data_IF_509404380626
#
_entry.id   IF_509404380626
#
_cell.length_a   1.000
_cell.length_b   1.000
_cell.length_c   1.000
_cell.angle_alpha   90.00
_cell.angle_beta   90.00
_cell.angle_gamma   90.00
#
_symmetry.space_group_name_H-M   'P 1'
#
loop_
_entity.id
_entity.type
_entity.pdbx_description
1 polymer ?
#
# COMPACT_ATOMS: atom_id res chain seq x y z
N UNK A 1 12.37 -8.14 -6.35
CA UNK A 1 11.38 -7.18 -5.68
C UNK A 1 11.43 -6.57 -4.12
N UNK A 2 11.72 -5.48 -3.92
CA UNK A 2 11.35 -5.16 -2.46
C UNK A 2 10.18 -5.84 -1.80
N UNK A 3 8.70 -6.10 -2.86
CA UNK A 3 7.73 -6.97 -1.58
C UNK A 3 7.72 -8.47 -2.58
N UNK A 4 8.56 -8.77 -2.70
CA UNK A 4 8.46 -10.39 -3.27
C UNK A 4 8.41 -11.32 -2.01
N UNK A 5 9.34 -10.85 -1.25
CA UNK A 5 9.24 -11.78 0.23
C UNK A 5 8.14 -11.63 0.82
N UNK A 6 7.08 -10.51 0.67
CA UNK A 6 6.30 -10.44 1.17
C UNK A 6 4.72 -11.18 0.40
N UNK A 7 4.70 -11.68 -0.51
CA UNK A 7 3.68 -12.24 -1.75
C UNK A 7 2.67 -13.58 -0.77
N UNK A 8 3.19 -14.35 0.21
CA UNK A 8 2.56 -15.31 0.94
C UNK A 8 2.10 -14.79 2.51
N UNK A 9 2.79 -13.22 2.99
CA UNK A 9 1.96 -12.99 3.67
C UNK A 9 -0.04 -12.80 3.71
N UNK A 10 -0.54 -12.72 4.82
CA UNK A 10 -1.81 -12.61 5.12
C UNK A 10 -2.27 -11.23 5.58
N UNK A 11 -1.37 -10.34 6.51
CA UNK A 11 -1.26 -9.03 6.60
C UNK A 11 -0.48 -8.71 6.22
N UNK A 12 -0.76 -7.25 5.25
CA UNK A 12 0.23 -6.50 4.84
C UNK A 12 0.19 -5.07 5.61
N UNK A 13 1.25 -4.64 6.18
CA UNK A 13 1.07 -3.11 6.60
C UNK A 13 2.00 -2.41 6.32
N UNK A 14 1.87 -1.37 5.35
CA UNK A 14 2.94 -0.38 4.97
C UNK A 14 2.59 0.97 5.33
N UNK A 15 3.09 1.45 6.64
CA UNK A 15 2.88 2.65 7.27
C UNK A 15 3.90 3.32 7.07
N UNK A 16 4.88 3.16 6.59
CA UNK A 16 6.25 4.53 6.80
C UNK A 16 5.85 5.11 5.66
N UNK A 17 7.04 6.35 5.43
CA UNK A 17 7.37 7.38 4.66
C UNK A 17 8.38 6.46 3.71
N UNK A 18 7.85 5.16 3.23
CA UNK A 18 9.33 5.11 2.18
C UNK A 18 9.40 5.60 1.18
N UNK A 19 10.79 5.50 0.91
CA UNK A 19 11.44 6.33 -0.03
C UNK A 19 10.01 6.31 -0.89
N UNK A 20 10.14 7.20 -1.72
CA UNK A 20 8.77 7.07 -2.72
C UNK A 20 9.29 6.39 -3.80
N UNK A 21 10.39 6.80 -4.59
CA UNK A 21 11.15 5.95 -5.08
C UNK A 21 11.50 4.27 -5.14
N UNK A 22 11.68 3.54 -3.69
CA UNK A 22 12.06 2.40 -3.54
C UNK A 22 10.97 1.74 -3.62
N UNK A 23 9.63 2.53 -2.87
CA UNK A 23 8.28 1.28 -3.20
C UNK A 23 7.58 1.63 -4.39
N UNK A 24 7.92 2.85 -5.39
CA UNK A 24 7.33 2.93 -6.84
C UNK A 24 8.45 1.99 -7.30
N UNK A 25 9.63 1.41 -7.46
CA UNK A 25 10.03 0.47 -7.80
C UNK A 25 9.74 -0.62 -7.22
N UNK A 26 9.29 -0.64 -6.18
CA UNK A 26 8.28 -2.18 -5.53
C UNK A 26 7.30 -2.02 -6.11
N UNK A 27 6.92 -1.09 -6.34
CA UNK A 27 5.23 -1.84 -7.05
C UNK A 27 5.00 -2.03 -8.92
N UNK A 28 6.04 -1.47 -9.72
CA UNK A 28 6.52 -1.99 -10.85
C UNK A 28 6.63 -3.17 -11.15
N UNK A 29 7.34 -4.09 -9.77
CA UNK A 29 7.82 -5.70 -9.64
C UNK A 29 6.88 -5.98 -8.94
N UNK A 30 5.73 -5.71 -8.61
CA UNK A 30 5.17 -6.01 -7.11
C UNK A 30 4.50 -7.38 -7.73
N UNK A 31 4.43 -8.29 -6.72
CA UNK A 31 4.41 -9.70 -6.49
C UNK A 31 2.62 -10.13 -6.55
N UNK A 32 1.89 -11.25 -7.07
CA UNK A 32 1.10 -11.31 -6.60
C UNK A 32 0.68 -11.83 -5.08
N UNK A 33 -0.09 -11.09 -4.47
CA UNK A 33 -0.19 -11.77 -2.90
C UNK A 33 -0.98 -12.59 -3.10
N UNK A 34 -1.29 -14.16 -3.05
CA UNK A 34 -2.21 -14.98 -3.19
C UNK A 34 -2.30 -15.33 -1.75
N UNK A 35 -2.25 -14.64 -0.71
CA UNK A 35 -2.56 -15.13 0.39
C UNK A 35 -2.89 -13.63 1.50
N UNK A 36 -3.06 -12.55 0.92
CA UNK A 36 -3.62 -11.38 1.38
C UNK A 36 -5.03 -11.36 2.08
N UNK A 37 -4.65 -10.96 3.07
CA UNK A 37 -6.87 -11.31 3.61
C UNK A 37 -6.67 -9.40 4.63
N UNK A 38 -5.71 -9.21 4.78
CA UNK A 38 -5.82 -7.72 5.42
C UNK A 38 -4.36 -6.95 5.09
N UNK A 39 -4.92 -5.69 4.78
CA UNK A 39 -4.16 -4.68 4.15
C UNK A 39 -4.64 -3.15 4.48
N UNK A 40 -3.52 -2.72 5.41
CA UNK A 40 -3.58 -1.21 5.92
C UNK A 40 -2.07 -0.66 5.41
N UNK A 41 -2.37 0.43 4.76
CA UNK A 41 -1.49 1.61 4.21
C UNK A 41 -1.47 2.90 4.85
N UNK A 42 0.07 3.00 4.84
CA UNK A 42 0.03 5.15 4.78
C UNK A 42 -0.48 5.65 3.94
N UNK A 43 -0.79 7.07 4.28
CA UNK A 43 -1.02 8.10 3.40
C UNK A 43 -0.46 8.37 1.67
N UNK A 44 0.58 7.85 1.32
CA UNK A 44 1.37 7.72 0.35
C UNK A 44 0.54 7.22 -0.59
N UNK A 45 -0.41 6.39 -0.04
CA UNK A 45 -1.49 5.52 -0.99
C UNK A 45 -2.70 6.40 -1.53
N UNK A 46 -2.68 7.09 -1.06
CA UNK A 46 -3.57 8.38 -2.07
C UNK A 46 -2.90 9.26 -2.63
N UNK A 47 -1.60 8.94 -2.85
CA UNK A 47 -0.60 9.84 -4.13
C UNK A 47 -1.31 9.20 -5.40
N UNK A 48 -1.02 10.14 -6.18
CA UNK A 48 -0.87 9.77 -8.00
C UNK A 48 -2.25 8.92 -8.28
N UNK A 49 -3.53 10.25 -8.24
CA UNK A 49 -4.95 8.81 -8.12
C UNK A 49 -4.91 7.27 -7.58
N UNK A 50 -4.37 6.87 -6.34
CA UNK A 50 -4.50 6.11 -5.47
C UNK A 50 -4.02 4.78 -6.09
N UNK A 51 -3.01 5.14 -7.27
CA UNK A 51 -2.17 4.43 -7.89
C UNK A 51 -1.44 2.84 -7.45
N UNK A 52 -0.89 3.58 -6.07
CA UNK A 52 -0.31 2.16 -4.92
C UNK A 52 -1.01 1.27 -4.75
N UNK A 53 -2.19 1.80 -3.86
CA UNK A 53 -3.64 1.02 -3.56
C UNK A 53 -3.87 0.02 -4.93
N UNK A 54 -4.04 0.79 -6.35
CA UNK A 54 -4.43 0.16 -6.94
C UNK A 54 -3.98 -1.06 -7.57
N UNK A 55 -2.66 -1.09 -7.69
CA UNK A 55 -1.94 -1.75 -7.56
C UNK A 55 -1.81 -2.91 -6.97
N UNK A 56 -1.75 -2.65 -5.80
CA UNK A 56 -1.84 -4.06 -4.91
C UNK A 56 -3.08 -4.49 -4.30
N UNK A 57 -4.44 -3.98 -4.46
CA UNK A 57 -5.58 -4.34 -4.95
C UNK A 57 -5.37 -5.50 -6.21
N UNK A 58 -5.31 -4.99 -7.29
CA UNK A 58 -5.26 -5.90 -8.55
C UNK A 58 -3.68 -6.93 -8.30
N UNK A 59 -2.99 -7.23 -7.29
CA UNK A 59 -2.38 -8.63 -7.63
C UNK A 59 -2.67 -9.09 -6.13
N UNK A 60 -4.13 -9.27 -5.83
CA UNK A 60 -4.51 -9.58 -4.93
C UNK A 60 -5.67 -10.15 -5.25
N UNK A 61 -5.52 -11.59 -5.48
CA UNK A 61 -7.00 -12.64 -6.58
C UNK A 61 -7.61 -12.80 -5.62
N UNK A 62 -7.41 -12.55 -4.41
CA UNK A 62 -8.68 -13.14 -2.94
C UNK A 62 -9.44 -11.94 -2.66
N UNK A 63 -10.14 -11.52 -2.82
CA UNK A 63 -10.84 -10.11 -1.92
C UNK A 63 -11.09 -10.46 -0.42
N UNK A 64 -10.35 -9.70 0.03
CA UNK A 64 -11.18 -10.10 1.17
C UNK A 64 -11.24 -8.25 2.21
N UNK A 65 -11.73 -8.26 3.17
CA UNK A 65 -12.34 -6.71 3.91
C UNK A 65 -10.93 -6.08 3.66
N UNK A 66 -11.42 -4.81 2.83
CA UNK A 66 -10.65 -3.74 3.13
C UNK A 66 -10.68 -2.15 3.93
N UNK A 67 -9.89 -2.71 4.66
CA UNK A 67 -9.77 -1.59 6.30
C UNK A 67 -9.45 -0.39 6.27
N UNK A 68 -9.58 0.81 5.61
CA UNK A 68 -8.53 2.10 5.63
C UNK A 68 -8.66 2.57 6.92
N UNK A 69 -7.15 3.25 7.84
CA UNK A 69 -7.59 4.26 8.87
C UNK A 69 -6.91 5.75 8.21
N UNK A 70 -7.24 6.72 7.33
CA UNK A 70 -6.66 7.71 7.41
C UNK A 70 -7.09 8.84 8.14
N UNK A 71 -5.53 9.42 8.46
CA UNK A 71 -5.51 9.74 9.55
C UNK A 71 -5.37 11.28 8.83
N UNK A 72 -5.82 12.39 9.32
CA UNK A 72 -6.31 13.68 8.74
C UNK A 72 -5.00 14.11 9.03
N UNK A 73 -3.71 14.59 8.80
CA UNK A 73 -3.35 15.17 9.57
C UNK A 73 -3.57 16.86 9.33
N UNK A 74 -4.07 17.95 10.45
CA UNK A 74 -4.00 18.95 9.87
C UNK A 74 -3.37 19.89 9.12
N UNK A 75 -3.69 20.34 8.60
CA UNK A 75 -2.99 20.85 7.56
C UNK A 75 -2.60 22.36 8.71
N UNK A 76 -1.41 23.06 9.45
CA UNK A 76 -1.30 23.77 10.07
C UNK A 76 -1.32 25.18 8.91
N UNK A 77 -2.61 25.67 8.80
CA UNK A 77 -3.08 26.98 8.57
C UNK A 77 -2.06 27.78 9.00
N UNK A 78 -0.71 28.18 8.20
CA UNK A 78 -0.08 29.28 8.47
C UNK A 78 -0.54 30.57 7.90
N UNK A 79 -1.66 31.57 8.62
CA UNK A 79 -1.29 32.60 9.10
C UNK A 79 -2.89 32.99 8.19
#
# INVERSE_FOLDING_TARGET
GLLDGLSHATTLQLHAPLPELTLERGLRTCPVFSSLTSLVLGDWCMAADFYPLRRILHRSPKPKELSFKLEMVPTQNHL
#
